data_IF_366512257021
#
_entry.id   IF_366512257021
#
_cell.length_a   1.000
_cell.length_b   1.000
_cell.length_c   1.000
_cell.angle_alpha   90.00
_cell.angle_beta   90.00
_cell.angle_gamma   90.00
#
_symmetry.space_group_name_H-M   'P 1'
#
loop_
_entity.id
_entity.type
_entity.pdbx_description
1 polymer ?
#
# COMPACT_ATOMS: atom_id res chain seq x y z
N UNK A 1 20.50 21.86 5.74
CA UNK A 1 19.04 21.55 4.54
C UNK A 1 18.96 20.15 5.09
N UNK A 2 19.59 19.08 5.59
CA UNK A 2 19.00 17.70 5.75
C UNK A 2 18.11 17.86 6.77
N UNK A 3 18.15 18.68 7.97
CA UNK A 3 17.31 18.74 9.27
C UNK A 3 16.09 18.70 8.91
N UNK A 4 15.36 19.49 7.64
CA UNK A 4 14.53 20.56 7.70
C UNK A 4 13.72 18.91 6.91
N UNK A 5 14.18 18.18 5.87
CA UNK A 5 13.20 17.01 5.31
C UNK A 5 13.30 15.81 6.09
N UNK A 6 14.44 15.24 7.48
CA UNK A 6 14.08 14.30 8.45
C UNK A 6 13.00 15.04 8.84
N UNK A 7 12.55 15.97 9.58
CA UNK A 7 11.65 16.79 10.60
C UNK A 7 10.31 16.76 9.35
N UNK A 8 9.72 17.33 8.79
CA UNK A 8 8.89 17.47 7.90
C UNK A 8 8.35 15.12 7.43
N UNK A 9 9.51 14.45 7.34
CA UNK A 9 8.88 12.84 7.01
C UNK A 9 8.70 12.48 8.14
N UNK A 10 9.22 12.91 9.26
CA UNK A 10 8.90 12.00 10.57
C UNK A 10 7.58 12.50 11.13
N UNK A 11 7.84 13.50 10.79
CA UNK A 11 6.00 14.27 10.87
C UNK A 11 5.09 13.36 10.35
N UNK A 12 5.24 13.42 8.68
CA UNK A 12 3.96 13.07 8.02
C UNK A 12 3.90 11.25 8.36
N UNK A 13 5.06 10.32 8.48
CA UNK A 13 5.50 8.97 8.98
C UNK A 13 4.31 9.23 9.96
N UNK A 14 4.80 9.75 10.92
CA UNK A 14 3.66 9.91 12.07
C UNK A 14 2.66 9.51 12.31
N UNK A 15 1.82 10.55 11.49
CA UNK A 15 0.61 11.17 10.86
C UNK A 15 -0.62 10.11 10.17
N UNK A 16 0.77 9.19 8.73
CA UNK A 16 0.40 7.86 8.72
C UNK A 16 0.24 7.34 9.29
N UNK A 17 1.11 6.65 10.37
CA UNK A 17 1.31 5.76 11.11
C UNK A 17 -0.29 6.15 12.18
N UNK A 18 -0.52 6.69 12.96
CA UNK A 18 -1.79 7.78 13.61
C UNK A 18 -2.95 7.20 12.77
N UNK A 19 -3.24 7.58 11.50
CA UNK A 19 -4.26 7.14 10.88
C UNK A 19 -4.27 6.00 10.09
N UNK A 20 -3.37 4.79 10.00
CA UNK A 20 -3.45 3.63 9.55
C UNK A 20 -4.40 3.04 11.61
N UNK A 21 -3.57 3.29 12.32
CA UNK A 21 -3.55 2.42 13.83
C UNK A 21 -5.01 2.74 13.81
N UNK A 22 -5.44 4.44 13.84
CA UNK A 22 -7.09 4.97 14.26
C UNK A 22 -7.78 4.18 13.18
N UNK A 23 -7.23 4.13 12.19
CA UNK A 23 -8.73 3.42 11.11
C UNK A 23 -8.55 1.83 11.35
N UNK A 24 -7.22 1.29 11.31
CA UNK A 24 -7.14 -0.33 12.18
C UNK A 24 -8.62 -0.05 13.06
N UNK A 25 -7.98 0.61 13.99
CA UNK A 25 -8.96 0.75 15.48
C UNK A 25 -10.41 0.69 15.39
N UNK A 26 -10.85 1.44 14.36
CA UNK A 26 -12.32 1.96 14.28
C UNK A 26 -12.75 0.48 13.68
N UNK A 27 -12.03 0.05 12.68
CA UNK A 27 -12.50 -1.27 11.37
C UNK A 27 -12.23 -2.13 12.31
N UNK A 28 -11.91 -2.35 14.11
CA UNK A 28 -11.77 -3.88 14.60
C UNK A 28 -12.92 -3.82 15.47
N UNK A 29 -13.32 -2.14 16.13
CA UNK A 29 -14.22 -1.90 17.68
C UNK A 29 -14.95 -1.21 17.07
N UNK A 30 -15.39 -0.46 16.61
CA UNK A 30 -16.28 0.75 15.61
C UNK A 30 -16.82 0.70 14.82
N UNK A 31 -16.66 -0.28 13.66
CA UNK A 31 -17.15 -0.49 12.41
C UNK A 31 -18.25 -0.67 12.42
N UNK A 32 -19.50 -0.30 13.06
CA UNK A 32 -20.85 -0.40 12.83
C UNK A 32 -21.06 1.23 12.81
N UNK A 33 -20.44 2.18 13.11
CA UNK A 33 -21.01 3.40 13.93
C UNK A 33 -20.83 4.26 12.37
N UNK A 34 -19.40 4.03 11.78
CA UNK A 34 -18.61 4.89 11.23
C UNK A 34 -18.95 4.62 9.41
N UNK A 35 -18.90 3.41 9.33
CA UNK A 35 -18.69 2.92 8.32
C UNK A 35 -19.95 2.62 7.40
N UNK A 36 -19.92 2.79 5.77
CA UNK A 36 -20.21 3.01 5.35
C UNK A 36 -21.44 1.12 5.04
N UNK A 37 -22.32 0.82 5.10
CA UNK A 37 -23.24 -0.28 5.15
C UNK A 37 -22.67 -1.20 4.14
N UNK A 38 -22.59 -0.87 2.65
CA UNK A 38 -22.05 -2.00 1.40
C UNK A 38 -20.75 -2.17 1.60
N UNK A 39 -19.76 -0.98 2.69
CA UNK A 39 -18.16 -1.10 2.44
C UNK A 39 -18.03 -2.04 3.82
N UNK A 40 -18.94 -2.07 4.53
CA UNK A 40 -18.79 -2.91 6.05
C UNK A 40 -19.09 -4.43 5.38
N UNK A 41 -20.22 -4.69 4.45
CA UNK A 41 -20.43 -5.98 4.49
C UNK A 41 -19.70 -6.50 3.22
N UNK A 42 -18.79 -5.91 3.01
CA UNK A 42 -18.09 -6.19 1.39
C UNK A 42 -16.78 -5.95 1.69
N UNK A 43 -16.30 -5.35 2.63
CA UNK A 43 -14.71 -4.54 2.67
C UNK A 43 -14.28 -3.94 2.19
N UNK A 44 -14.75 -4.00 0.47
CA UNK A 44 -14.43 -3.00 -0.46
C UNK A 44 -15.82 -2.36 -0.64
N UNK A 45 -15.00 -1.28 -1.71
CA UNK A 45 -16.39 -0.46 -2.66
C UNK A 45 -16.89 -0.77 -3.89
N UNK A 46 -17.34 -1.71 -4.19
CA UNK A 46 -17.99 -2.19 -5.34
C UNK A 46 -18.70 -1.75 -6.21
N UNK A 47 -18.09 -1.75 -7.75
CA UNK A 47 -18.92 -1.27 -7.79
C UNK A 47 -20.69 -1.95 -8.81
N UNK A 48 -20.02 -2.51 -8.91
CA UNK A 48 -21.16 -3.83 -9.09
C UNK A 48 -22.12 -4.42 -7.66
N UNK A 49 -22.64 -4.13 -7.33
CA UNK A 49 -23.62 -5.21 -6.02
C UNK A 49 -23.44 -6.40 -6.59
N UNK A 50 -22.55 -7.32 -7.12
CA UNK A 50 -22.81 -8.24 -7.25
C UNK A 50 -24.34 -9.70 -7.41
N UNK A 51 -24.64 -8.95 -8.28
CA UNK A 51 -26.21 -9.58 -8.42
C UNK A 51 -26.54 -10.83 -7.67
N UNK A 52 -26.80 -11.52 -6.47
CA UNK A 52 -26.79 -12.40 -6.55
C UNK A 52 -27.58 -13.87 -6.99
N UNK A 53 -28.73 -13.45 -7.66
CA UNK A 53 -29.42 -14.27 -8.38
C UNK A 53 -28.40 -14.85 -9.87
N UNK A 54 -27.41 -14.20 -10.00
CA UNK A 54 -26.21 -14.43 -10.64
C UNK A 54 -25.88 -14.72 -11.95
N UNK A 55 -27.08 -13.88 -12.55
CA UNK A 55 -27.62 -13.05 -13.80
C UNK A 55 -26.83 -12.03 -14.17
N UNK A 56 -25.20 -12.22 -13.86
CA UNK A 56 -24.17 -11.16 -14.20
C UNK A 56 -23.74 -11.36 -15.81
N UNK A 57 -24.84 -10.75 -16.49
CA UNK A 57 -24.30 -10.37 -17.95
C UNK A 57 -23.30 -9.64 -18.17
N UNK A 58 -22.22 -8.57 -16.97
CA UNK A 58 -21.32 -8.51 -16.70
C UNK A 58 -20.26 -9.44 -17.08
N UNK A 59 -19.23 -9.69 -17.50
CA UNK A 59 -17.71 -10.04 -17.15
C UNK A 59 -17.01 -9.55 -16.72
N UNK A 60 -17.26 -8.66 -16.10
CA UNK A 60 -15.82 -7.97 -15.14
C UNK A 60 -16.49 -7.63 -13.93
N UNK A 61 -16.27 -7.92 -12.71
CA UNK A 61 -16.20 -7.66 -10.91
C UNK A 61 -15.24 -6.59 -11.15
N UNK A 62 -15.78 -5.69 -10.09
CA UNK A 62 -14.89 -4.70 -9.68
C UNK A 62 -12.99 -5.19 -9.76
N UNK A 63 -13.22 -6.37 -8.73
CA UNK A 63 -11.62 -7.08 -8.65
C UNK A 63 -11.24 -7.21 -10.09
N UNK A 64 -11.69 -7.57 -11.38
CA UNK A 64 -10.99 -7.81 -12.04
C UNK A 64 -10.45 -6.68 -12.64
N UNK A 65 -11.19 -5.57 -12.60
CA UNK A 65 -10.65 -4.35 -12.80
C UNK A 65 -9.70 -3.21 -12.08
N UNK A 66 -9.74 -4.08 -10.90
CA UNK A 66 -8.69 -3.70 -9.75
C UNK A 66 -7.09 -4.46 -10.30
N UNK A 67 -7.46 -5.73 -10.41
CA UNK A 67 -6.37 -6.34 -10.99
C UNK A 67 -6.00 -6.22 -12.60
N UNK A 68 -6.58 -5.39 -13.74
CA UNK A 68 -6.26 -4.80 -14.61
C UNK A 68 -5.66 -3.45 -14.77
N UNK A 69 -6.36 -2.80 -13.96
CA UNK A 69 -5.53 -1.14 -13.56
C UNK A 69 -3.97 -1.34 -12.61
N UNK A 70 -3.90 -2.38 -11.90
CA UNK A 70 -2.39 -2.63 -11.07
C UNK A 70 -1.87 -3.29 -12.09
N UNK A 71 -1.83 -4.16 -13.29
CA UNK A 71 -0.94 -4.91 -14.26
C UNK A 71 -0.67 -3.39 -15.38
N UNK A 72 -1.77 -2.77 -15.69
CA UNK A 72 -1.37 -1.65 -16.91
C UNK A 72 -0.50 -0.68 -16.35
N UNK A 73 -1.05 -0.39 -14.24
CA UNK A 73 -0.06 0.95 -13.98
C UNK A 73 1.22 0.55 -13.55
N UNK A 74 1.34 -0.55 -13.21
CA UNK A 74 2.97 -1.44 -12.81
C UNK A 74 3.49 -1.10 -14.30
N UNK A 75 2.97 -1.49 -15.43
CA UNK A 75 3.52 -1.68 -16.68
C UNK A 75 4.34 -0.16 -17.09
N UNK A 76 3.39 0.68 -16.90
CA UNK A 76 3.88 2.13 -17.23
C UNK A 76 4.57 2.36 -15.84
N UNK A 77 4.45 2.38 -14.89
CA UNK A 77 5.49 2.92 -13.69
C UNK A 77 6.80 2.00 -14.16
N UNK A 78 7.11 0.62 -14.65
CA UNK A 78 8.05 -0.17 -14.80
C UNK A 78 9.03 0.75 -15.80
N UNK A 79 8.09 1.18 -17.06
CA UNK A 79 8.87 1.51 -18.39
C UNK A 79 9.37 2.82 -17.57
N UNK A 80 8.51 3.74 -17.17
CA UNK A 80 9.26 5.00 -16.34
C UNK A 80 10.52 4.72 -15.38
N UNK A 81 10.30 3.90 -14.67
CA UNK A 81 11.58 2.72 -13.68
C UNK A 81 12.91 3.25 -14.69
N UNK A 82 12.48 1.81 -15.75
CA UNK A 82 13.60 1.81 -16.69
C UNK A 82 14.76 2.71 -17.74
N UNK A 83 13.96 3.83 -17.65
CA UNK A 83 14.34 5.33 -18.38
C UNK A 83 15.28 5.72 -17.38
N UNK A 84 14.63 6.49 -15.93
CA UNK A 84 15.19 7.10 -15.11
C UNK A 84 16.00 6.56 -14.31
N UNK A 85 16.20 4.86 -13.75
CA UNK A 85 16.94 4.54 -12.60
C UNK A 85 18.25 4.88 -12.52
N UNK A 86 18.91 4.85 -13.44
CA UNK A 86 20.35 4.94 -13.78
C UNK A 86 20.55 6.11 -14.11
N UNK A 87 19.94 7.43 -13.68
CA UNK A 87 20.03 8.87 -13.75
C UNK A 87 21.04 9.12 -12.41
N UNK A 88 21.87 9.83 -12.08
CA UNK A 88 22.65 10.25 -11.20
C UNK A 88 21.78 10.71 -9.73
N UNK A 89 22.21 9.93 -9.03
CA UNK A 89 21.01 10.48 -7.32
C UNK A 89 20.37 9.82 -7.06
N UNK A 90 19.50 9.06 -7.93
CA UNK A 90 18.26 8.24 -8.11
C UNK A 90 18.31 7.07 -7.70
N UNK A 91 19.06 6.76 -6.94
CA UNK A 91 19.32 5.30 -5.97
C UNK A 91 18.22 4.98 -4.89
N UNK A 92 18.20 6.56 -4.31
CA UNK A 92 17.52 6.48 -2.66
C UNK A 92 15.95 5.92 -3.06
N UNK A 93 15.63 7.03 -4.55
CA UNK A 93 14.06 6.89 -4.91
C UNK A 93 14.08 5.70 -5.63
N UNK A 94 14.83 4.59 -6.62
CA UNK A 94 15.03 3.70 -6.38
C UNK A 94 14.37 2.00 -5.27
N UNK A 95 15.57 2.55 -4.77
CA UNK A 95 14.93 1.83 -3.34
C UNK A 95 14.02 2.06 -2.31
N UNK A 96 12.90 2.83 -2.75
CA UNK A 96 11.88 3.31 -1.95
C UNK A 96 10.30 2.77 -3.08
N UNK A 97 10.86 3.06 -4.35
CA UNK A 97 9.61 2.75 -5.36
C UNK A 97 9.79 1.83 -6.66
N UNK A 98 11.68 1.04 -6.30
CA UNK A 98 11.56 0.39 -7.72
C UNK A 98 11.36 -0.99 -7.79
N UNK A 99 11.89 -2.18 -8.00
CA UNK A 99 10.88 -3.07 -9.08
C UNK A 99 10.93 -3.84 -8.02
N UNK A 100 11.07 -4.06 -6.15
CA UNK A 100 10.65 -4.64 -5.14
C UNK A 100 9.25 -4.02 -4.80
N UNK A 101 8.83 -2.53 -5.08
CA UNK A 101 7.38 -2.38 -4.63
C UNK A 101 6.28 -2.59 -5.90
N UNK A 102 6.96 -2.49 -7.48
CA UNK A 102 6.25 -3.40 -8.48
C UNK A 102 5.87 -4.71 -8.13
N UNK A 103 6.66 -5.52 -7.32
CA UNK A 103 6.37 -7.19 -7.10
C UNK A 103 5.11 -7.04 -6.53
N UNK A 104 5.26 -5.97 -4.92
CA UNK A 104 4.34 -5.83 -4.53
C UNK A 104 2.80 -6.00 -4.66
N UNK A 105 2.76 -4.44 -5.97
CA UNK A 105 1.20 -3.87 -7.03
C UNK A 105 1.29 -4.89 -7.82
N UNK A 106 2.00 -6.05 -8.44
CA UNK A 106 1.63 -6.96 -9.06
C UNK A 106 1.06 -8.61 -8.66
N UNK A 107 1.86 -8.06 -7.12
CA UNK A 107 1.00 -9.51 -6.45
C UNK A 107 -0.36 -9.08 -6.00
N UNK A 108 -0.13 -7.88 -5.34
CA UNK A 108 -1.78 -7.42 -4.96
C UNK A 108 -2.66 -7.41 -5.96
N UNK A 109 -2.59 -7.07 -7.48
CA UNK A 109 -3.33 -7.02 -8.52
C UNK A 109 -3.89 -8.86 -8.35
N UNK A 110 -2.37 -9.82 -8.44
CA UNK A 110 -3.02 -11.14 -8.75
C UNK A 110 -3.95 -11.74 -7.66
N UNK A 111 -3.88 -10.97 -6.84
CA UNK A 111 -4.60 -11.23 -4.83
C UNK A 111 -6.23 -10.63 -5.52
N UNK A 112 -6.23 -9.84 -6.19
CA UNK A 112 -7.42 -9.72 -6.73
C UNK A 112 -8.42 -10.39 -7.87
N UNK A 113 -7.43 -10.44 -8.88
CA UNK A 113 -7.42 -11.90 -9.77
C UNK A 113 -8.15 -13.00 -8.99
N UNK A 114 -7.46 -13.45 -8.00
CA UNK A 114 -7.93 -14.59 -7.18
C UNK A 114 -9.00 -15.08 -6.71
N UNK A 115 -9.49 -13.42 -5.74
CA UNK A 115 -10.57 -13.13 -5.42
C UNK A 115 -11.72 -13.11 -6.47
N UNK A 116 -11.69 -12.58 -7.26
CA UNK A 116 -12.61 -12.40 -8.72
C UNK A 116 -12.76 -14.19 -8.86
N UNK A 117 -11.96 -14.66 -9.37
CA UNK A 117 -11.92 -16.20 -9.60
C UNK A 117 -12.77 -16.75 -9.02
N UNK A 118 -12.17 -16.52 -7.36
CA UNK A 118 -12.96 -17.21 -6.07
C UNK A 118 -14.42 -17.06 -6.34
N UNK A 119 -14.71 -15.41 -6.08
CA UNK A 119 -16.37 -15.59 -6.39
C UNK A 119 -17.09 -15.55 -7.38
N UNK A 120 -16.89 -16.22 -8.84
CA UNK A 120 -17.51 -16.68 -9.73
C UNK A 120 -17.04 -18.08 -9.84
N UNK A 121 -16.17 -19.18 -9.16
CA UNK A 121 -16.22 -20.35 -9.01
C UNK A 121 -16.91 -21.27 -7.66
N UNK A 122 -16.96 -20.18 -6.74
CA UNK A 122 -17.75 -20.80 -5.20
C UNK A 122 -18.57 -19.90 -4.93
N UNK A 123 -18.64 -18.87 -5.41
CA UNK A 123 -19.92 -18.01 -5.39
C UNK A 123 -19.87 -17.18 -3.58
N UNK A 124 -20.96 -16.69 -3.10
CA UNK A 124 -20.90 -15.91 -2.17
C UNK A 124 -20.34 -16.03 -1.08
N UNK A 125 -20.28 -17.68 -0.62
CA UNK A 125 -20.78 -18.43 0.55
C UNK A 125 -19.31 -18.14 1.57
N UNK A 126 -18.64 -17.51 0.85
CA UNK A 126 -16.73 -17.04 1.24
C UNK A 126 -17.45 -15.32 2.00
N UNK A 127 -18.26 -14.59 1.94
CA UNK A 127 -19.27 -13.47 1.83
C UNK A 127 -19.28 -13.28 3.55
N UNK A 128 -18.14 -13.90 4.34
CA UNK A 128 -18.16 -13.60 6.03
C UNK A 128 -18.04 -12.45 7.07
N UNK A 129 -19.03 -11.85 7.16
CA UNK A 129 -19.29 -10.38 8.08
C UNK A 129 -18.59 -10.63 9.65
N UNK A 130 -18.79 -12.05 9.83
CA UNK A 130 -18.39 -12.43 11.15
C UNK A 130 -16.51 -12.81 10.97
N UNK A 131 -16.19 -12.72 11.97
CA UNK A 131 -14.58 -13.25 12.06
C UNK A 131 -14.86 -14.68 12.44
N UNK A 132 -13.72 -15.47 11.81
CA UNK A 132 -13.52 -17.12 12.31
C UNK A 132 -13.06 -17.52 13.73
N UNK A 133 -13.20 -16.30 14.55
CA UNK A 133 -13.71 -16.43 15.98
C UNK A 133 -15.46 -16.40 16.37
N UNK A 134 -15.99 -15.26 15.77
CA UNK A 134 -17.29 -15.10 16.04
C UNK A 134 -18.28 -15.78 15.47
N UNK A 135 -17.67 -16.50 14.32
CA UNK A 135 -18.66 -17.32 13.67
C UNK A 135 -18.65 -18.71 14.38
N UNK A 136 -17.86 -18.91 15.51
CA UNK A 136 -18.14 -20.45 15.96
C UNK A 136 -17.12 -21.41 15.27
N UNK A 137 -16.30 -21.37 13.61
CA UNK A 137 -16.15 -21.64 12.80
C UNK A 137 -14.73 -22.59 13.62
N UNK A 138 -14.01 -22.29 14.48
CA UNK A 138 -13.39 -22.98 15.15
C UNK A 138 -13.86 -24.57 15.63
N UNK A 139 -14.53 -25.21 15.30
CA UNK A 139 -15.22 -26.55 15.16
C UNK A 139 -13.53 -27.34 15.02
N UNK A 140 -13.26 -28.43 15.74
CA UNK A 140 -12.03 -29.53 15.09
C UNK A 140 -11.46 -29.64 13.66
N UNK A 141 -12.28 -29.58 12.67
CA UNK A 141 -11.91 -29.52 11.25
C UNK A 141 -11.50 -28.53 10.96
N UNK A 142 -11.57 -27.34 11.23
CA UNK A 142 -11.16 -26.26 11.30
C UNK A 142 -9.89 -25.87 12.17
N UNK A 143 -10.25 -26.04 13.07
CA UNK A 143 -8.45 -25.79 13.56
C UNK A 143 -7.54 -26.71 12.83
N UNK A 144 -8.05 -27.90 12.54
CA UNK A 144 -6.91 -28.74 11.28
C UNK A 144 -6.40 -28.37 10.45
N UNK A 145 -7.74 -27.34 9.51
CA UNK A 145 -7.12 -26.92 8.46
C UNK A 145 -5.96 -25.35 8.34
N UNK A 146 -6.79 -24.95 9.69
CA UNK A 146 -6.09 -23.96 10.28
C UNK A 146 -4.36 -24.34 10.76
N UNK A 147 -4.19 -24.91 11.31
CA UNK A 147 -3.30 -26.03 11.73
C UNK A 147 -2.33 -25.72 10.23
N UNK A 148 -2.70 -26.51 9.47
CA UNK A 148 -2.47 -26.80 8.13
C UNK A 148 -1.88 -25.91 7.50
N UNK A 149 -3.05 -24.91 7.62
CA UNK A 149 -2.11 -23.57 6.76
C UNK A 149 -1.56 -22.51 7.31
N UNK A 150 -1.40 -23.18 8.85
CA UNK A 150 -0.91 -21.96 9.82
C UNK A 150 0.81 -21.80 9.09
N UNK A 151 1.64 -23.01 8.91
CA UNK A 151 3.04 -22.51 8.09
C UNK A 151 2.60 -21.57 6.90
N UNK A 152 1.89 -21.79 6.27
CA UNK A 152 1.95 -20.85 5.29
C UNK A 152 1.25 -19.91 5.18
N UNK A 153 0.70 -19.21 5.90
CA UNK A 153 -0.07 -17.86 6.70
C UNK A 153 1.57 -17.30 7.49
N UNK A 154 1.98 -18.58 8.06
CA UNK A 154 3.02 -17.13 8.39
C UNK A 154 4.36 -16.88 7.93
N UNK A 155 4.71 -17.99 6.98
CA UNK A 155 5.34 -17.49 5.93
C UNK A 155 4.82 -16.08 5.05
N UNK A 156 3.66 -16.58 4.76
CA UNK A 156 2.94 -15.33 4.52
C UNK A 156 3.45 -13.34 5.00
N UNK A 157 2.96 -13.73 6.49
CA UNK A 157 3.74 -12.86 7.03
C UNK A 157 4.50 -12.02 7.21
N UNK A 158 5.80 -13.14 7.68
CA UNK A 158 6.98 -12.81 7.57
C UNK A 158 7.59 -12.30 6.47
N UNK A 159 7.44 -12.97 5.25
CA UNK A 159 7.86 -12.20 4.06
C UNK A 159 7.28 -10.83 3.74
N UNK A 160 5.71 -10.67 3.78
CA UNK A 160 5.49 -9.30 3.98
C UNK A 160 5.98 -8.22 4.48
N UNK A 161 5.95 -8.48 5.96
CA UNK A 161 6.92 -7.40 6.81
C UNK A 161 8.11 -7.61 6.48
N UNK A 162 9.34 -8.49 6.13
CA UNK A 162 10.35 -8.35 5.56
C UNK A 162 10.36 -7.30 4.11
N UNK A 163 9.21 -7.31 3.46
CA UNK A 163 9.24 -6.00 2.34
C UNK A 163 9.40 -4.89 2.64
N UNK A 164 8.21 -4.58 4.10
CA UNK A 164 7.74 -3.50 4.54
C UNK A 164 9.10 -3.12 5.01
N UNK A 165 9.99 -3.99 5.92
CA UNK A 165 10.67 -3.79 6.76
C UNK A 165 12.14 -4.30 6.43
N UNK A 166 13.12 -4.27 5.52
CA UNK A 166 14.40 -4.57 5.06
C UNK A 166 15.12 -5.04 5.90
N UNK A 167 15.12 -3.73 6.36
CA UNK A 167 16.47 -3.43 7.27
C UNK A 167 16.46 -3.99 8.96
N UNK A 168 14.92 -4.33 9.09
CA UNK A 168 14.73 -5.28 10.24
C UNK A 168 15.31 -7.13 10.19
N UNK A 169 15.98 -7.45 11.41
CA UNK A 169 15.91 -8.91 11.98
C UNK A 169 14.91 -9.94 11.55
N UNK A 170 15.60 -11.00 11.03
CA UNK A 170 14.95 -12.45 10.56
C UNK A 170 13.68 -12.76 12.45
N UNK A 171 14.36 -12.55 13.49
CA UNK A 171 13.75 -12.85 15.06
C UNK A 171 12.63 -11.98 15.05
N UNK A 172 13.12 -10.34 14.42
CA UNK A 172 12.01 -9.15 15.15
C UNK A 172 10.61 -9.73 13.98
N UNK A 173 11.21 -9.79 13.34
CA UNK A 173 9.95 -10.04 12.18
C UNK A 173 9.41 -11.74 12.17
N UNK A 174 9.71 -12.70 12.53
CA UNK A 174 9.12 -13.67 13.12
C UNK A 174 8.11 -13.73 14.11
N UNK A 175 8.88 -12.72 15.07
CA UNK A 175 7.59 -12.13 16.14
C UNK A 175 6.72 -11.46 16.12
N UNK A 176 6.75 -10.17 15.15
CA UNK A 176 5.51 -9.94 14.30
C UNK A 176 4.79 -10.22 13.58
N UNK A 177 5.31 -10.98 12.51
CA UNK A 177 4.86 -11.86 11.77
C UNK A 177 3.10 -13.16 12.42
N UNK A 178 4.37 -13.37 13.85
CA UNK A 178 3.35 -14.35 14.81
C UNK A 178 2.50 -13.64 15.32
N UNK A 179 2.68 -12.15 15.86
CA UNK A 179 1.61 -11.03 16.40
C UNK A 179 -0.09 -11.18 15.37
N UNK A 180 0.48 -10.73 13.82
CA UNK A 180 -0.05 -10.18 12.84
C UNK A 180 -1.03 -11.32 12.49
N UNK A 181 -0.51 -12.47 12.77
CA UNK A 181 -0.84 -13.82 11.95
C UNK A 181 -1.99 -14.43 13.51
N UNK A 182 -1.80 -14.36 14.67
CA UNK A 182 -2.57 -14.54 16.10
C UNK A 182 -3.90 -13.29 16.22
N UNK A 183 -3.98 -11.97 15.59
CA UNK A 183 -4.40 -11.48 15.37
C UNK A 183 -5.56 -11.61 14.45
N UNK A 184 -5.19 -11.71 13.53
CA UNK A 184 -5.91 -12.60 12.27
C UNK A 184 -7.24 -13.00 12.30
N UNK A 185 -7.86 -13.81 13.16
CA UNK A 185 -8.51 -14.95 13.54
C UNK A 185 -9.90 -13.89 14.09
N UNK A 186 -9.53 -12.74 14.41
CA UNK A 186 -10.41 -11.63 15.10
C UNK A 186 -11.08 -10.79 14.22
N UNK A 187 -10.12 -10.87 12.69
CA UNK A 187 -10.45 -9.76 11.46
C UNK A 187 -12.12 -10.59 11.30
N UNK A 188 -13.24 -9.78 10.94
CA UNK A 188 -14.00 -10.17 9.75
C UNK A 188 -13.43 -10.67 8.42
N UNK A 189 -13.27 -11.60 7.75
CA UNK A 189 -12.96 -12.19 6.86
C UNK A 189 -12.66 -10.92 5.75
N UNK A 190 -14.07 -10.40 5.22
CA UNK A 190 -14.30 -9.99 4.18
C UNK A 190 -13.24 -8.34 4.64
N UNK A 191 -12.85 -8.07 5.61
CA UNK A 191 -12.06 -7.26 5.94
C UNK A 191 -10.74 -7.78 6.30
N UNK A 192 -10.28 -8.77 5.57
CA UNK A 192 -8.82 -9.21 5.27
C UNK A 192 -7.34 -8.41 4.81
N UNK A 193 -8.37 -8.00 3.67
CA UNK A 193 -7.20 -6.83 2.55
C UNK A 193 -6.74 -5.67 4.02
N UNK A 194 -8.10 -4.93 4.55
CA UNK A 194 -8.20 -3.97 5.25
C UNK A 194 -7.12 -4.48 6.19
N UNK A 195 -7.05 -5.43 7.02
CA UNK A 195 -5.95 -5.60 7.86
C UNK A 195 -4.78 -6.20 7.58
N UNK A 196 -4.64 -6.76 6.61
CA UNK A 196 -3.16 -7.08 5.76
C UNK A 196 -2.49 -5.56 5.11
N UNK A 197 -3.47 -4.46 4.83
CA UNK A 197 -2.82 -3.53 4.42
C UNK A 197 -2.58 -2.55 5.13
N UNK A 198 -3.30 -2.52 6.38
CA UNK A 198 -3.06 -1.83 7.78
C UNK A 198 -1.86 -1.82 8.47
N UNK A 199 -1.59 -3.18 8.47
CA UNK A 199 -0.36 -3.71 9.05
C UNK A 199 1.08 -3.51 8.34
N UNK A 200 0.68 -3.74 7.00
CA UNK A 200 2.24 -3.06 5.77
C UNK A 200 2.00 -1.77 6.04
N UNK A 201 1.25 -0.73 5.89
CA UNK A 201 1.26 0.51 6.14
C UNK A 201 2.21 1.22 7.58
N UNK A 202 1.68 0.01 8.95
CA UNK A 202 2.01 0.90 10.33
C UNK A 202 3.80 0.13 10.10
N UNK A 203 3.70 -0.76 9.65
CA UNK A 203 5.13 -1.27 9.55
C UNK A 203 5.95 -0.39 8.49
N UNK A 204 5.79 -0.23 7.12
CA UNK A 204 6.64 1.06 6.57
C UNK A 204 6.74 1.92 7.24
N UNK A 205 5.73 3.04 8.29
CA UNK A 205 5.86 3.93 8.93
C UNK A 205 7.01 4.28 9.63
N UNK A 206 6.82 2.98 10.51
CA UNK A 206 7.34 2.73 11.64
C UNK A 206 8.73 2.17 11.41
N UNK A 207 9.25 1.27 10.37
CA UNK A 207 10.72 1.24 9.80
C UNK A 207 11.07 2.53 8.92
N UNK A 208 10.51 3.27 8.42
CA UNK A 208 11.01 4.49 8.28
C UNK A 208 11.84 5.72 9.34
N UNK A 209 10.78 5.35 10.20
CA UNK A 209 10.87 6.67 10.97
C UNK A 209 12.37 6.09 12.12
N UNK A 210 12.73 4.51 12.40
CA UNK A 210 13.74 4.47 12.91
C UNK A 210 15.11 4.60 12.26
N UNK A 211 15.15 5.00 11.17
CA UNK A 211 16.29 5.09 10.19
C UNK A 211 17.40 6.21 10.89
N UNK A 212 18.50 5.82 10.55
CA UNK A 212 19.48 7.25 10.84
C UNK A 212 18.96 8.34 9.97
N UNK A 213 19.28 9.28 10.66
CA UNK A 213 19.12 10.80 10.77
C UNK A 213 19.49 11.19 8.95
N UNK A 214 20.93 10.46 8.87
CA UNK A 214 21.73 10.48 7.57
C UNK A 214 20.94 10.02 6.20
N UNK A 215 20.25 8.97 6.93
CA UNK A 215 19.02 8.40 5.05
C UNK A 215 17.97 9.27 5.12
N UNK A 216 17.82 9.95 6.05
CA UNK A 216 16.16 10.69 6.17
C UNK A 216 16.54 11.93 4.76
N UNK A 217 16.51 11.62 3.70
CA UNK A 217 16.66 12.81 2.95
C UNK A 217 15.41 13.31 2.02
N UNK A 218 15.47 13.85 0.85
CA UNK A 218 14.32 14.63 0.49
C UNK A 218 13.37 13.10 0.24
N UNK A 219 13.53 12.32 -0.55
CA UNK A 219 13.05 10.64 -1.01
C UNK A 219 12.01 10.78 0.55
N UNK A 220 12.92 10.33 1.65
CA UNK A 220 11.89 10.15 3.01
C UNK A 220 11.03 10.60 3.29
N UNK A 221 11.18 11.82 2.80
CA UNK A 221 9.62 13.30 3.88
C UNK A 221 8.92 13.00 2.02
N UNK A 222 9.09 13.21 0.88
CA UNK A 222 8.30 12.67 -0.24
C UNK A 222 7.32 11.57 -0.31
N UNK A 223 8.15 10.39 0.24
CA UNK A 223 6.92 9.43 0.05
C UNK A 223 5.84 9.01 0.68
N UNK A 224 5.94 9.65 2.55
CA UNK A 224 4.95 9.63 3.17
C UNK A 224 3.69 10.98 2.30
N UNK A 225 4.21 11.37 2.13
CA UNK A 225 3.24 13.14 2.02
C UNK A 225 2.38 12.61 0.33
N UNK A 226 2.95 11.93 -0.76
CA UNK A 226 2.52 11.68 -1.69
C UNK A 226 2.00 10.51 -1.81
N UNK A 227 2.29 9.18 -0.93
CA UNK A 227 1.71 7.93 -1.28
C UNK A 227 0.98 7.93 0.18
N UNK A 228 2.00 7.51 1.09
CA UNK A 228 1.48 6.73 2.55
C UNK A 228 0.51 7.82 2.90
N UNK A 229 0.50 8.89 3.74
CA UNK A 229 -0.88 9.47 3.88
C UNK A 229 -1.90 9.66 3.14
N UNK A 230 -2.00 10.22 2.06
CA UNK A 230 -2.84 9.87 0.82
C UNK A 230 -3.45 8.94 1.14
N UNK A 231 -2.90 7.88 0.89
CA UNK A 231 -3.92 6.75 0.84
C UNK A 231 -4.36 5.72 1.87
N UNK A 232 -3.67 6.60 3.41
CA UNK A 232 -4.37 6.38 4.38
C UNK A 232 -5.90 7.49 4.64
N UNK A 233 -5.51 8.11 3.76
CA UNK A 233 -7.00 9.04 3.87
C UNK A 233 -7.74 8.32 2.97
N UNK A 234 -7.43 8.14 1.82
CA UNK A 234 -8.55 7.58 0.74
C UNK A 234 -9.08 6.04 1.56
N UNK A 235 -8.91 5.67 2.20
CA UNK A 235 -9.36 4.73 2.85
C UNK A 235 -10.45 4.83 3.89
N UNK A 236 -10.02 5.97 4.61
CA UNK A 236 -11.51 6.47 4.87
C UNK A 236 -12.69 7.07 4.28
N UNK A 237 -11.94 7.59 2.98
CA UNK A 237 -12.60 8.16 1.96
C UNK A 237 -13.69 7.32 1.25
N UNK A 238 -13.23 6.09 1.05
CA UNK A 238 -13.64 4.69 0.54
C UNK A 238 -14.61 4.23 1.68
N UNK A 239 -14.19 3.96 2.84
CA UNK A 239 -15.17 3.53 3.69
C UNK A 239 -16.26 3.73 4.55
N UNK A 240 -16.20 5.37 4.02
CA UNK A 240 -17.50 6.14 4.60
C UNK A 240 -17.58 6.78 3.37
N UNK A 241 -17.62 6.77 2.60
CA UNK A 241 -18.22 7.51 0.86
C UNK A 241 -18.79 6.39 0.11
N UNK A 242 -18.58 5.16 0.85
CA UNK A 242 -18.71 4.10 -0.29
C UNK A 242 -20.24 4.63 -1.50
N UNK A 243 -21.53 4.27 -0.58
CA UNK A 243 -22.57 4.26 -1.37
C UNK A 243 -22.90 5.59 -2.05
N UNK A 244 -22.11 7.03 -1.04
CA UNK A 244 -22.40 8.35 -1.87
C UNK A 244 -21.93 8.54 -2.81
N UNK A 245 -20.66 8.52 -3.37
CA UNK A 245 -20.03 8.69 -4.64
C UNK A 245 -19.10 7.86 -5.38
N UNK A 246 -18.44 7.08 -4.11
CA UNK A 246 -17.00 6.61 -4.58
C UNK A 246 -16.97 5.30 -5.72
N UNK A 247 -18.05 4.82 -5.66
CA UNK A 247 -18.94 4.09 -6.60
C UNK A 247 -19.14 4.33 -7.85
N UNK A 248 -19.84 5.47 -8.03
CA UNK A 248 -19.79 6.36 -9.30
C UNK A 248 -18.46 6.10 -10.24
N UNK A 249 -17.51 6.98 -8.99
CA UNK A 249 -15.61 6.78 -10.12
C UNK A 249 -15.31 5.54 -10.12
N UNK A 250 -15.78 4.37 -10.47
CA UNK A 250 -15.26 3.39 -9.95
C UNK A 250 -15.20 2.46 -8.71
N UNK A 251 -15.17 3.06 -7.81
CA UNK A 251 -15.70 1.97 -6.06
C UNK A 251 -13.47 2.00 -5.90
N UNK A 252 -13.61 0.29 -5.58
CA UNK A 252 -12.30 0.03 -4.82
C UNK A 252 -11.17 0.16 -6.35
N UNK A 253 -11.54 0.41 -7.36
CA UNK A 253 -10.75 0.42 -8.36
C UNK A 253 -9.76 1.55 -8.39
N UNK A 254 -10.26 3.06 -8.13
CA UNK A 254 -9.30 3.87 -7.84
C UNK A 254 -8.44 4.49 -6.59
N UNK A 255 -8.98 3.24 -5.52
CA UNK A 255 -8.21 2.74 -4.54
C UNK A 255 -6.45 2.62 -4.72
N UNK A 256 -6.92 1.34 -5.24
CA UNK A 256 -5.91 0.43 -5.90
C UNK A 256 -4.86 1.62 -7.22
N UNK A 257 -5.80 2.06 -8.26
CA UNK A 257 -4.87 2.84 -8.93
C UNK A 257 -4.36 3.95 -8.57
N UNK A 258 -4.73 4.10 -6.79
CA UNK A 258 -3.78 5.67 -6.75
C UNK A 258 -2.33 4.73 -6.36
N UNK A 259 -1.87 3.62 -5.65
CA UNK A 259 -1.24 2.76 -5.33
C UNK A 259 0.10 3.21 -6.40
N UNK A 260 0.27 2.21 -7.86
CA UNK A 260 0.96 2.82 -8.51
C UNK A 260 1.02 3.98 -9.28
N UNK A 261 -0.24 5.10 -9.30
CA UNK A 261 -0.04 5.98 -9.70
C UNK A 261 0.46 6.58 -8.96
N UNK A 262 0.58 7.17 -7.88
CA UNK A 262 1.42 8.16 -6.31
C UNK A 262 2.83 7.41 -6.63
N UNK A 263 3.42 6.19 -6.50
CA UNK A 263 4.15 5.84 -6.65
C UNK A 263 5.60 6.49 -8.16
N UNK A 264 4.29 6.51 -9.01
CA UNK A 264 5.34 6.98 -10.55
C UNK A 264 5.10 8.30 -10.29
N UNK A 265 4.37 9.35 -9.79
CA UNK A 265 4.47 10.31 -9.17
C UNK A 265 5.75 10.75 -8.19
N UNK A 266 5.89 9.81 -7.30
CA UNK A 266 6.65 10.08 -6.18
C UNK A 266 8.18 9.69 -7.35
N UNK A 267 8.45 8.91 -8.06
CA UNK A 267 9.18 8.41 -8.74
C UNK A 267 9.73 10.05 -9.49
N UNK A 268 9.14 10.46 -10.52
CA UNK A 268 9.20 11.86 -11.23
C UNK A 268 9.20 12.32 -10.86
N UNK A 269 8.85 12.80 -9.09
CA UNK A 269 9.27 14.36 -9.05
C UNK A 269 10.58 14.17 -8.01
N UNK A 270 11.18 13.19 -7.70
CA UNK A 270 12.63 12.59 -7.54
C UNK A 270 13.14 13.19 -8.43
N UNK A 271 13.38 12.34 -9.71
CA UNK A 271 14.16 12.65 -11.22
C UNK A 271 13.92 14.30 -11.25
N UNK A 272 12.73 14.91 -11.52
CA UNK A 272 13.10 16.62 -11.53
C UNK A 272 14.01 17.19 -10.62
N UNK A 273 13.79 16.86 -9.16
CA UNK A 273 14.49 17.70 -8.40
C UNK A 273 16.05 17.57 -8.55
N UNK A 274 16.44 15.79 -8.92
CA UNK A 274 18.13 15.94 -9.29
C UNK A 274 18.27 16.10 -10.88
N UNK A 275 17.58 16.58 -11.42
CA UNK A 275 17.53 17.10 -12.95
C UNK A 275 17.47 18.46 -13.21
N UNK A 276 17.40 19.62 -11.96
CA UNK A 276 17.81 20.52 -11.87
C UNK A 276 18.76 20.90 -10.59
N UNK A 277 19.85 19.97 -10.17
CA UNK A 277 20.30 20.07 -9.01
C UNK A 277 21.76 20.50 -9.70
N UNK A 278 21.71 18.72 -10.37
CA UNK A 278 22.49 18.93 -11.61
C UNK A 278 22.98 19.83 -12.60
N UNK A 279 21.77 20.67 -13.55
CA UNK A 279 21.79 21.59 -14.42
C UNK A 279 22.64 22.94 -13.71
N UNK A 280 22.49 22.95 -12.18
CA UNK A 280 22.36 24.31 -11.69
C UNK A 280 23.95 24.12 -11.15
N UNK A 281 24.51 22.63 -11.04
CA UNK A 281 26.09 22.32 -10.69
C UNK A 281 26.91 22.59 -12.14
N UNK A 282 26.04 21.74 -13.07
CA UNK A 282 27.04 22.38 -14.75
C UNK A 282 27.33 24.01 -14.62
N UNK A 283 25.83 24.34 -15.18
CA UNK A 283 25.72 25.46 -15.30
C UNK A 283 26.60 27.16 -14.42
N UNK A 284 27.14 26.75 -13.29
CA UNK A 284 27.74 27.11 -12.58
C UNK A 284 29.75 26.99 -12.57
N UNK A 285 29.45 25.40 -12.96
CA UNK A 285 31.05 24.88 -13.55
C UNK A 285 31.66 25.50 -14.30
N UNK A 286 30.48 25.99 -15.26
CA UNK A 286 30.43 26.48 -16.78
C UNK A 286 31.07 28.30 -16.81
N UNK A 287 30.51 28.49 -15.62
CA UNK A 287 30.89 29.90 -15.24
C UNK A 287 32.69 30.37 -15.36
N UNK A 288 32.83 31.11 -16.45
CA UNK A 288 34.52 31.08 -16.51
C UNK A 288 34.88 32.11 -15.57
N UNK A 289 35.77 31.96 -14.57
CA UNK A 289 36.26 32.96 -12.96
C UNK A 289 36.65 34.23 -14.04
N UNK A 290 35.34 35.28 -14.30
CA UNK A 290 36.03 36.56 -14.32
C UNK A 290 36.63 37.42 -13.68
N UNK A 291 37.21 36.66 -12.49
CA UNK A 291 38.26 37.41 -11.59
C UNK A 291 39.69 37.11 -12.09
N UNK A 292 39.70 37.02 -13.28
CA UNK A 292 41.36 36.74 -13.49
C UNK A 292 41.41 37.78 -14.61
N UNK A 293 40.89 38.79 -14.89
CA UNK A 293 40.94 39.68 -16.07
C UNK A 293 41.10 41.07 -15.62
N UNK A 294 41.54 41.50 -13.82
CA UNK A 294 41.73 42.88 -13.69
C UNK A 294 43.18 42.93 -13.08
N UNK A 295 44.26 42.28 -14.02
CA UNK A 295 45.63 42.62 -13.69
C UNK A 295 46.34 42.58 -15.38
N UNK A 296 45.74 43.69 -16.22
CA UNK A 296 46.75 43.58 -17.20
C UNK A 296 46.44 44.83 -17.53
#
# INVERSE_FOLDING_TARGET
MSSNWANLGDTVHALSLVNTLAFAYIVGFHRDSIFDPSWKQQGFCLVEEEDPTGDQNGFWSTHDLCFCANIILAAAHYSILKVLKDQPEMERATKLAGTHQLIGIVGHGIGHGALSATFRFIGDEMRMDQSPWESGIMGSTHVAILAILFPAFFVFWVMLLKAAMPAKSWSLLGVLGSVALCLQPFCPVNLSFTYVQSIAMSAVAWNEMTKPKEAKGFEYSMFPCLIALPLGLLAWVESTQCSSFIRDFGGHVLYDAFIPISMTVFYVVCWIRVSFTFRARIGNAAAPSLEKVKGA
#
